data_IF_256017765924
#
_entry.id   IF_256017765924
#
_cell.length_a   1.000
_cell.length_b   1.000
_cell.length_c   1.000
_cell.angle_alpha   90.00
_cell.angle_beta   90.00
_cell.angle_gamma   90.00
#
_symmetry.space_group_name_H-M   'P 1'
#
loop_
_entity.id
_entity.type
_entity.pdbx_description
1 polymer ?
#
# COMPACT_ATOMS: atom_id res chain seq x y z
N UNK A 1 -7.08 11.59 12.95
CA UNK A 1 -8.01 10.83 11.96
C UNK A 1 -7.90 11.60 10.46
N UNK A 2 -6.01 11.54 9.77
CA UNK A 2 -6.64 12.51 8.24
C UNK A 2 -7.56 11.90 7.44
N UNK A 3 -8.28 12.81 6.77
CA UNK A 3 -9.28 12.60 5.81
C UNK A 3 -8.77 13.44 4.76
N UNK A 4 -8.73 12.98 3.88
CA UNK A 4 -8.29 13.45 1.92
C UNK A 4 -9.58 13.03 1.31
N UNK A 5 -10.33 14.10 0.36
CA UNK A 5 -11.64 13.92 -0.46
C UNK A 5 -12.46 12.62 -0.07
N UNK A 6 -12.69 12.78 1.18
CA UNK A 6 -13.69 12.08 1.82
C UNK A 6 -13.47 10.42 2.17
N UNK A 7 -12.29 10.24 1.96
CA UNK A 7 -11.54 8.99 2.61
C UNK A 7 -11.47 8.76 3.68
N UNK A 8 -11.16 7.73 4.05
CA UNK A 8 -10.39 7.60 6.06
C UNK A 8 -9.10 6.84 5.15
N UNK A 9 -7.98 7.40 5.36
CA UNK A 9 -6.87 7.50 4.76
C UNK A 9 -6.28 5.58 5.50
N UNK A 10 -6.87 5.92 7.03
CA UNK A 10 -6.37 4.36 8.19
C UNK A 10 -7.27 3.05 7.03
N UNK A 11 -8.40 3.61 6.82
CA UNK A 11 -9.21 2.39 5.93
C UNK A 11 -8.78 2.17 4.63
N UNK A 12 -8.34 3.00 4.30
CA UNK A 12 -7.47 3.31 2.72
C UNK A 12 -5.99 2.14 2.60
N UNK A 13 -5.02 2.66 3.30
CA UNK A 13 -3.61 2.10 3.71
C UNK A 13 -3.76 0.68 4.08
N UNK A 14 -5.00 0.51 5.69
CA UNK A 14 -4.76 -1.00 5.17
C UNK A 14 -5.42 -1.77 4.22
N UNK A 15 -6.53 -1.70 3.52
CA UNK A 15 -6.89 -2.43 2.49
C UNK A 15 -6.01 -2.84 1.12
N UNK A 16 -4.86 -1.50 0.83
CA UNK A 16 -4.05 -1.03 0.10
C UNK A 16 -2.89 -2.02 0.67
N UNK A 17 -2.77 -2.47 1.60
CA UNK A 17 -1.68 -3.52 2.46
C UNK A 17 -2.48 -4.89 2.09
N UNK A 18 -3.69 -5.22 2.06
CA UNK A 18 -3.88 -6.42 2.37
C UNK A 18 -3.87 -7.06 1.08
N UNK A 19 -4.41 -5.76 -0.40
CA UNK A 19 -4.51 -6.29 -1.73
C UNK A 19 -2.12 -6.12 -2.01
N UNK A 20 -1.75 -5.87 -1.68
CA UNK A 20 -0.28 -5.92 -1.87
C UNK A 20 0.38 -7.47 -1.54
N UNK A 21 -0.47 -7.69 -0.21
CA UNK A 21 0.15 -9.06 0.49
C UNK A 21 -0.29 -10.43 -0.01
N UNK A 22 -2.05 -10.05 -0.88
CA UNK A 22 -2.59 -11.09 -1.55
C UNK A 22 -1.57 -11.54 -2.74
N UNK A 23 -1.45 -10.12 -3.80
CA UNK A 23 -0.79 -10.05 -5.06
C UNK A 23 0.71 -11.13 -4.69
N UNK A 24 1.65 -10.62 -3.58
CA UNK A 24 2.33 -11.41 -3.15
C UNK A 24 4.00 -11.22 -3.65
N UNK A 25 3.89 -10.36 -4.40
CA UNK A 25 4.82 -9.67 -5.32
C UNK A 25 5.78 -8.88 -4.49
N UNK A 26 5.26 -7.67 -3.70
CA UNK A 26 5.88 -6.99 -2.80
C UNK A 26 5.26 -6.88 -1.97
N UNK A 27 5.97 -7.52 -0.86
CA UNK A 27 5.74 -7.51 0.46
C UNK A 27 5.56 -6.19 1.47
N UNK A 28 5.12 -5.37 2.46
CA UNK A 28 4.81 -4.42 2.81
C UNK A 28 4.84 -4.68 4.49
N UNK A 29 5.32 -4.03 5.25
CA UNK A 29 4.89 -3.50 6.74
C UNK A 29 3.70 -3.05 7.04
N UNK A 30 3.59 -2.97 8.18
CA UNK A 30 2.23 -1.96 8.62
C UNK A 30 2.86 -1.76 9.83
N UNK A 31 2.66 0.06 10.18
CA UNK A 31 2.98 0.71 10.96
C UNK A 31 1.70 1.66 11.92
N UNK A 32 1.66 1.63 13.11
CA UNK A 32 0.72 2.87 13.57
C UNK A 32 1.64 4.11 13.65
N UNK A 33 1.64 5.26 13.62
CA UNK A 33 2.68 6.24 13.83
C UNK A 33 1.24 7.33 14.77
N UNK A 34 1.23 7.03 16.04
CA UNK A 34 -0.25 7.91 17.06
C UNK A 34 -1.07 6.48 16.57
N UNK A 35 -2.09 7.52 15.67
CA UNK A 35 -3.24 7.15 15.49
C UNK A 35 -3.56 6.58 14.04
N UNK A 36 -2.60 6.81 13.43
CA UNK A 36 -2.27 6.96 11.55
C UNK A 36 -2.02 5.26 11.40
N UNK A 37 -2.60 4.54 10.13
CA UNK A 37 -1.97 3.55 9.75
C UNK A 37 -1.11 4.04 8.64
N UNK A 38 0.05 3.25 8.92
CA UNK A 38 0.84 3.49 7.29
C UNK A 38 1.66 2.36 6.97
N UNK A 39 1.54 2.48 5.92
CA UNK A 39 2.26 1.65 5.16
C UNK A 39 4.14 1.81 4.98
N UNK A 40 4.43 0.97 5.65
CA UNK A 40 6.50 0.35 5.55
C UNK A 40 6.41 -0.41 4.86
N UNK A 41 7.61 -0.03 3.93
CA UNK A 41 8.85 -0.74 2.87
C UNK A 41 9.81 -0.76 3.70
N UNK A 42 10.49 -1.65 4.05
CA UNK A 42 11.91 -2.05 4.69
C UNK A 42 12.88 -3.04 3.51
N UNK A 43 13.69 -2.02 3.14
CA UNK A 43 14.40 -2.14 1.93
C UNK A 43 16.03 -2.45 2.55
N UNK A 44 16.09 -3.93 2.81
CA UNK A 44 17.81 -4.14 3.40
C UNK A 44 18.16 -5.30 2.61
N UNK A 45 17.65 -5.92 1.42
CA UNK A 45 17.86 -6.67 0.28
C UNK A 45 19.02 -5.95 -0.19
N UNK A 46 20.34 -6.61 -0.50
CA UNK A 46 20.97 -6.08 -1.51
C UNK A 46 20.77 -5.79 -2.94
N UNK A 47 20.55 -6.60 -3.08
CA UNK A 47 19.57 -7.47 -4.50
C UNK A 47 18.53 -6.01 -5.14
N UNK A 48 17.80 -5.39 -3.86
CA UNK A 48 17.01 -4.60 -4.34
C UNK A 48 17.85 -3.74 -5.39
N UNK A 49 17.04 -3.33 -6.59
CA UNK A 49 17.32 -2.27 -7.38
C UNK A 49 16.40 -1.50 -7.47
N UNK A 50 16.54 -0.18 -8.20
CA UNK A 50 15.58 0.92 -8.66
C UNK A 50 14.07 0.26 -9.21
N UNK A 51 14.47 -0.83 -9.91
CA UNK A 51 13.43 -1.09 -10.93
C UNK A 51 12.06 -1.87 -10.21
N UNK A 52 13.15 -2.52 -8.82
CA UNK A 52 11.92 -3.34 -7.76
C UNK A 52 11.03 -2.38 -7.14
N UNK A 53 12.11 -1.20 -6.84
CA UNK A 53 10.76 -0.07 -5.79
C UNK A 53 10.13 1.13 -6.50
N UNK A 54 10.57 1.22 -8.08
CA UNK A 54 9.50 1.52 -9.15
C UNK A 54 8.31 0.71 -9.33
N UNK A 55 8.53 -0.75 -9.50
CA UNK A 55 7.39 -1.34 -9.52
C UNK A 55 6.86 -1.66 -8.15
N UNK A 56 6.82 -1.36 -6.76
CA UNK A 56 6.56 -1.21 -5.57
C UNK A 56 5.51 -0.03 -5.89
N UNK A 57 6.07 1.09 -5.85
CA UNK A 57 4.99 2.56 -6.19
C UNK A 57 4.21 2.25 -7.13
N UNK A 58 4.14 1.58 -8.05
CA UNK A 58 3.24 1.44 -9.60
C UNK A 58 2.33 0.62 -9.06
N UNK A 59 2.60 -0.93 -8.08
CA UNK A 59 1.80 -1.15 -7.10
C UNK A 59 0.70 -0.34 -6.03
N UNK A 60 1.40 0.49 -5.52
CA UNK A 60 1.07 1.35 -4.35
C UNK A 60 -0.48 2.18 -5.44
N UNK A 61 0.17 2.54 -6.29
CA UNK A 61 -0.66 3.64 -6.88
C UNK A 61 -1.66 3.02 -7.90
N UNK A 62 -1.84 1.88 -8.39
CA UNK A 62 -2.92 1.13 -8.86
C UNK A 62 -3.81 0.72 -8.44
N UNK A 63 -3.51 0.28 -7.05
CA UNK A 63 -4.33 -0.56 -5.58
C UNK A 63 -4.76 0.63 -5.19
N UNK A 64 -4.61 1.98 -5.27
CA UNK A 64 -4.82 2.70 -4.49
C UNK A 64 -6.12 3.68 -5.46
N UNK A 65 -5.81 3.25 -6.45
CA UNK A 65 -6.41 4.31 -7.47
C UNK A 65 -7.85 2.87 -8.02
N UNK A 66 -7.75 1.95 -7.39
CA UNK A 66 -8.86 1.10 -7.78
C UNK A 66 -9.78 0.98 -6.27
N UNK A 67 -9.13 1.17 -5.01
CA UNK A 67 -10.06 1.23 -3.91
C UNK A 67 -10.96 2.61 -3.98
N UNK A 68 -9.99 3.87 -4.56
CA UNK A 68 -10.75 5.02 -4.57
C UNK A 68 -11.75 4.94 -5.46
N UNK A 69 -11.61 4.16 -6.77
CA UNK A 69 -12.68 4.01 -8.01
C UNK A 69 -13.65 2.79 -7.62
N UNK A 70 -13.84 2.29 -6.44
CA UNK A 70 -14.88 1.05 -5.62
C UNK A 70 -14.28 -0.26 -6.54
N UNK A 71 -13.05 -0.48 -7.21
CA UNK A 71 -12.88 -1.88 -7.72
C UNK A 71 -12.86 -2.60 -6.49
N UNK A 72 -13.25 -4.03 -6.81
CA UNK A 72 -13.04 -4.94 -5.29
C UNK A 72 -11.65 -5.69 -5.80
N UNK A 73 -10.70 -5.98 -5.13
CA UNK A 73 -9.80 -6.69 -4.92
C UNK A 73 -9.90 -7.88 -6.12
N UNK A 74 -8.68 -8.07 -7.26
CA UNK A 74 -8.96 -9.77 -8.31
C UNK A 74 -8.55 -10.80 -7.07
N UNK A 75 -9.01 -11.69 -6.75
CA UNK A 75 -7.99 -13.13 -6.49
C UNK A 75 -7.45 -12.67 -5.56
#
# INVERSE_FOLDING_TARGET
>A
RYVVEGHDLNELNAELRARLIREGIHLVSRSNILNDVVIRAVVANPLVDESVLNGLVDAIVRHGDEIVAGVPAQF
#
